data_IF_692915897904
#
_entry.id   IF_692915897904
#
_cell.length_a   1.000
_cell.length_b   1.000
_cell.length_c   1.000
_cell.angle_alpha   90.00
_cell.angle_beta   90.00
_cell.angle_gamma   90.00
#
_symmetry.space_group_name_H-M   'P 1'
#
loop_
_entity.id
_entity.type
_entity.pdbx_description
1 polymer ?
#
# COMPACT_ATOMS: atom_id res chain seq x y z
N UNK A 1 -21.88 29.00 19.18
CA UNK A 1 -22.02 28.06 17.40
C UNK A 1 -20.32 27.60 17.63
N UNK A 2 -19.21 28.47 18.07
CA UNK A 2 -18.13 28.02 17.64
C UNK A 2 -17.81 27.22 19.00
N UNK A 3 -17.94 26.76 20.09
CA UNK A 3 -18.10 25.57 20.92
C UNK A 3 -18.56 24.40 20.25
N UNK A 4 -19.50 24.45 19.39
CA UNK A 4 -20.33 23.49 19.07
C UNK A 4 -19.34 22.69 17.58
N UNK A 5 -19.08 23.78 16.66
CA UNK A 5 -18.08 23.78 15.62
C UNK A 5 -16.54 22.73 16.15
N UNK A 6 -16.40 23.84 17.74
CA UNK A 6 -15.07 23.00 17.97
C UNK A 6 -15.34 21.39 18.07
N UNK A 7 -16.47 20.97 18.96
CA UNK A 7 -17.02 20.10 19.67
C UNK A 7 -17.03 18.97 18.62
N UNK A 8 -17.45 19.30 17.18
CA UNK A 8 -17.89 18.52 16.06
C UNK A 8 -16.53 18.00 15.22
N UNK A 9 -15.74 18.79 15.28
CA UNK A 9 -14.65 19.18 14.55
C UNK A 9 -13.40 18.24 15.41
N UNK A 10 -13.38 17.93 17.35
CA UNK A 10 -12.87 17.20 17.62
C UNK A 10 -12.91 15.80 17.70
N UNK A 11 -14.69 15.56 17.63
CA UNK A 11 -15.15 14.00 17.48
C UNK A 11 -14.77 13.25 16.01
N UNK A 12 -14.98 14.30 15.06
CA UNK A 12 -14.67 13.69 13.72
C UNK A 12 -12.74 13.45 13.55
N UNK A 13 -11.97 13.78 14.34
CA UNK A 13 -10.61 14.01 14.69
C UNK A 13 -10.81 12.57 15.51
N UNK A 14 -11.05 12.50 16.48
CA UNK A 14 -10.89 11.39 17.19
C UNK A 14 -11.47 10.02 16.76
N UNK A 15 -12.42 10.18 15.68
CA UNK A 15 -12.97 8.92 14.97
C UNK A 15 -11.95 8.33 13.48
N UNK A 16 -11.55 9.59 12.95
CA UNK A 16 -10.84 9.35 11.94
C UNK A 16 -9.28 8.77 11.95
N UNK A 17 -8.65 9.46 12.80
CA UNK A 17 -7.53 9.21 12.71
C UNK A 17 -6.92 8.22 13.45
N UNK A 18 -7.76 7.69 14.49
CA UNK A 18 -7.37 6.63 14.81
C UNK A 18 -7.63 5.27 14.25
N UNK A 19 -8.79 5.40 13.03
CA UNK A 19 -8.99 4.43 12.13
C UNK A 19 -7.85 4.46 11.07
N UNK A 20 -7.41 5.60 10.56
CA UNK A 20 -6.11 5.32 9.79
C UNK A 20 -4.74 4.66 10.33
N UNK A 21 -4.53 5.45 11.75
CA UNK A 21 -3.53 4.59 12.32
C UNK A 21 -3.76 3.57 12.42
N UNK A 22 -4.99 2.71 12.78
CA UNK A 22 -5.16 0.91 12.80
C UNK A 22 -4.90 0.76 11.27
N UNK A 23 -5.41 1.40 10.38
CA UNK A 23 -5.11 0.44 9.04
C UNK A 23 -3.81 0.91 8.30
N UNK A 24 -2.69 1.82 8.50
CA UNK A 24 -1.51 1.54 8.99
C UNK A 24 -0.82 0.52 9.73
N UNK A 25 -1.29 0.53 10.64
CA UNK A 25 -0.51 -0.63 11.74
C UNK A 25 -0.81 -1.58 11.34
N UNK A 26 -2.16 -2.14 10.73
CA UNK A 26 -2.09 -3.25 10.05
C UNK A 26 -1.58 -3.76 8.90
N UNK A 27 -1.02 -2.64 8.01
CA UNK A 27 -0.53 -2.60 7.01
C UNK A 27 0.84 -3.03 7.14
N UNK A 28 1.51 -2.13 8.17
CA UNK A 28 2.88 -2.33 8.42
C UNK A 28 3.24 -3.52 9.23
N UNK A 29 2.12 -4.09 10.05
CA UNK A 29 2.50 -6.22 10.68
C UNK A 29 2.32 -6.68 9.50
N UNK A 30 1.76 -6.70 8.20
CA UNK A 30 1.34 -7.56 7.56
C UNK A 30 2.42 -7.28 6.61
N UNK A 31 3.17 -6.49 6.43
CA UNK A 31 4.60 -6.22 5.48
C UNK A 31 5.92 -7.05 6.20
N UNK A 32 5.82 -6.64 7.37
CA UNK A 32 6.69 -7.22 8.43
C UNK A 32 6.69 -8.49 8.37
N UNK A 33 5.16 -9.32 8.82
CA UNK A 33 5.56 -10.76 8.33
C UNK A 33 5.71 -11.37 7.20
N UNK A 34 5.64 -10.12 5.74
CA UNK A 34 6.07 -10.44 4.64
C UNK A 34 7.55 -10.72 4.74
N UNK A 35 8.56 -9.39 5.09
CA UNK A 35 9.74 -9.51 5.36
C UNK A 35 10.06 -11.14 5.96
N UNK A 36 9.76 -11.35 7.11
CA UNK A 36 9.86 -12.63 7.82
C UNK A 36 10.05 -13.84 6.70
N UNK A 37 8.66 -14.14 6.53
CA UNK A 37 8.54 -14.97 5.08
C UNK A 37 9.57 -15.29 4.39
N UNK A 38 9.97 -13.72 3.78
CA UNK A 38 11.01 -13.63 2.82
C UNK A 38 12.61 -14.21 3.32
N UNK A 39 12.71 -13.73 4.23
CA UNK A 39 13.81 -14.57 5.40
C UNK A 39 14.15 -16.08 5.14
N UNK A 40 13.00 -16.32 6.02
CA UNK A 40 12.59 -17.62 5.75
C UNK A 40 12.93 -18.47 4.74
N UNK A 41 12.04 -18.29 3.59
CA UNK A 41 12.52 -18.71 2.16
C UNK A 41 14.02 -18.83 1.85
N UNK A 42 14.62 -17.75 2.35
CA UNK A 42 15.67 -17.11 1.39
C UNK A 42 16.94 -18.52 2.17
N UNK A 43 16.66 -18.75 3.88
CA UNK A 43 17.50 -19.41 4.73
C UNK A 43 17.26 -21.12 3.82
N UNK A 44 15.87 -21.46 3.77
CA UNK A 44 15.62 -22.38 3.19
C UNK A 44 16.19 -22.73 2.18
N UNK A 45 16.26 -22.16 1.12
CA UNK A 45 17.20 -21.54 -0.21
C UNK A 45 18.59 -22.09 0.11
N UNK A 46 19.20 -21.52 0.75
CA UNK A 46 20.52 -21.67 1.21
C UNK A 46 21.08 -22.76 1.99
N UNK A 47 19.93 -23.42 2.61
CA UNK A 47 20.37 -24.73 3.88
C UNK A 47 20.96 -25.82 2.37
N UNK A 48 22.01 -26.38 2.74
CA UNK A 48 22.36 -27.93 2.04
C UNK A 48 21.54 -28.79 2.67
N UNK A 49 20.90 -30.16 1.60
CA UNK A 49 20.08 -30.68 1.42
C UNK A 49 21.18 -32.51 1.79
N UNK A 50 21.83 -32.53 2.39
CA UNK A 50 22.86 -33.95 2.00
C UNK A 50 22.30 -34.98 2.93
N UNK A 51 21.08 -35.41 4.43
CA UNK A 51 20.94 -36.69 5.02
C UNK A 51 19.80 -36.24 4.24
N UNK A 52 18.97 -37.86 4.73
CA UNK A 52 17.54 -37.96 4.67
C UNK A 52 16.74 -37.05 5.26
N UNK A 53 17.55 -37.22 6.57
CA UNK A 53 16.45 -36.59 7.46
C UNK A 53 16.71 -34.76 7.56
N UNK A 54 17.39 -34.06 6.94
CA UNK A 54 17.48 -32.84 6.02
C UNK A 54 16.43 -32.97 5.36
N UNK A 55 16.34 -33.48 4.16
CA UNK A 55 15.16 -33.49 3.20
C UNK A 55 13.77 -33.84 3.99
N UNK A 56 13.13 -34.56 5.13
CA UNK A 56 12.36 -34.43 5.90
C UNK A 56 12.02 -32.72 6.52
N UNK A 57 13.17 -32.59 7.15
CA UNK A 57 12.85 -31.20 7.47
C UNK A 57 12.90 -30.14 6.41
N UNK A 58 13.08 -29.97 5.29
CA UNK A 58 13.66 -29.21 4.24
C UNK A 58 11.66 -29.87 4.32
N UNK A 59 11.21 -30.46 3.66
CA UNK A 59 9.92 -30.76 3.23
C UNK A 59 8.82 -30.00 4.23
N UNK A 60 9.27 -30.06 5.79
CA UNK A 60 8.39 -29.51 6.46
C UNK A 60 8.64 -27.74 6.76
N UNK A 61 9.66 -27.32 6.33
CA UNK A 61 10.09 -25.96 6.57
C UNK A 61 9.10 -25.29 5.48
N UNK A 62 9.38 -26.18 4.17
CA UNK A 62 8.68 -26.17 3.07
C UNK A 62 6.60 -25.85 3.14
N UNK A 63 6.09 -26.63 3.35
CA UNK A 63 4.97 -26.51 3.55
C UNK A 63 4.18 -25.61 4.86
N UNK A 64 5.31 -25.51 5.89
CA UNK A 64 5.07 -23.64 6.43
C UNK A 64 4.92 -22.98 5.85
N UNK A 65 6.36 -22.81 4.94
CA UNK A 65 6.19 -21.80 4.48
C UNK A 65 5.49 -21.05 3.27
N UNK A 66 5.34 -22.10 2.92
CA UNK A 66 3.98 -22.12 1.79
C UNK A 66 2.16 -21.54 2.50
N UNK A 67 2.32 -22.42 3.60
CA UNK A 67 1.01 -22.08 4.20
C UNK A 67 0.94 -20.50 4.92
N UNK A 68 2.54 -20.21 5.08
CA UNK A 68 2.52 -18.73 6.06
C UNK A 68 2.15 -17.92 4.55
N UNK A 69 2.58 -17.92 3.73
CA UNK A 69 2.54 -17.38 2.87
C UNK A 69 1.25 -17.24 1.86
N UNK A 70 0.07 -18.18 2.39
CA UNK A 70 -1.19 -18.33 1.29
C UNK A 70 -2.18 -17.83 2.60
N UNK A 71 -1.65 -18.00 3.98
CA UNK A 71 -2.44 -17.37 4.99
C UNK A 71 -2.32 -15.52 4.55
N UNK A 72 -0.89 -15.13 4.43
CA UNK A 72 -0.63 -14.09 4.44
C UNK A 72 -1.69 -13.25 3.41
N UNK A 73 -1.39 -14.00 2.11
CA UNK A 73 -2.11 -13.43 0.78
C UNK A 73 -3.92 -13.52 1.19
N UNK A 74 -4.36 -14.19 1.69
CA UNK A 74 -6.02 -14.61 2.11
C UNK A 74 -5.87 -13.45 2.77
N UNK A 75 -5.30 -13.25 3.72
CA UNK A 75 -5.55 -12.12 4.71
C UNK A 75 -5.54 -10.83 4.25
N UNK A 76 -4.66 -10.28 3.15
CA UNK A 76 -4.58 -9.17 2.69
C UNK A 76 -5.85 -9.19 1.10
N UNK A 77 -6.44 -10.03 0.40
CA UNK A 77 -7.31 -10.05 0.17
C UNK A 77 -8.67 -9.42 1.19
N UNK A 78 -8.86 -10.73 2.06
CA UNK A 78 -9.64 -9.93 3.18
C UNK A 78 -9.77 -8.50 3.40
N UNK A 79 -8.93 -8.42 3.73
CA UNK A 79 -8.22 -6.92 3.75
C UNK A 79 -8.62 -5.60 2.91
N UNK A 80 -8.65 -5.91 1.90
CA UNK A 80 -8.47 -5.11 0.25
C UNK A 80 -10.00 -4.87 0.64
N UNK A 81 -10.84 -6.05 0.50
CA UNK A 81 -12.13 -6.51 0.16
C UNK A 81 -12.68 -5.78 1.20
N UNK A 82 -12.56 -5.44 2.79
CA UNK A 82 -13.24 -4.41 3.49
C UNK A 82 -12.85 -3.21 3.50
N UNK A 83 -11.77 -2.70 3.08
CA UNK A 83 -11.64 -1.31 3.22
C UNK A 83 -12.02 -0.57 1.54
N UNK A 84 -12.22 -1.91 0.51
CA UNK A 84 -12.48 -1.79 -0.87
C UNK A 84 -12.82 -0.25 -1.16
N UNK A 85 -14.32 -0.35 -0.61
CA UNK A 85 -15.41 0.67 -1.16
C UNK A 85 -14.96 2.01 -0.12
N UNK A 86 -14.66 2.02 0.74
CA UNK A 86 -14.21 2.77 1.88
C UNK A 86 -12.85 4.11 1.11
N UNK A 87 -12.08 3.12 0.85
CA UNK A 87 -10.61 3.75 0.07
C UNK A 87 -11.03 4.51 -1.28
N UNK A 88 -12.12 4.03 -1.92
CA UNK A 88 -12.41 4.41 -3.38
C UNK A 88 -13.34 5.96 -2.80
N UNK A 89 -14.33 5.82 -1.90
CA UNK A 89 -14.46 6.88 -1.34
C UNK A 89 -13.88 7.93 -0.97
N UNK A 90 -12.71 7.57 -0.22
CA UNK A 90 -11.82 8.61 0.30
C UNK A 90 -11.31 9.28 -0.89
N UNK A 91 -10.62 8.31 -1.87
CA UNK A 91 -10.17 8.94 -2.66
C UNK A 91 -10.96 10.14 -3.28
N UNK A 92 -11.80 9.63 -3.61
CA UNK A 92 -12.81 10.27 -4.73
C UNK A 92 -12.88 12.18 -3.95
N UNK A 93 -13.81 11.90 -2.33
CA UNK A 93 -13.44 13.11 -1.47
C UNK A 93 -12.17 13.41 -1.36
N UNK A 94 -11.22 12.97 -1.54
CA UNK A 94 -9.75 13.37 -1.56
C UNK A 94 -9.60 14.50 -2.82
N UNK A 95 -9.49 13.76 -4.31
CA UNK A 95 -9.50 14.49 -5.52
C UNK A 95 -10.29 15.71 -5.49
N UNK A 96 -11.76 15.91 -5.18
CA UNK A 96 -12.17 16.99 -4.64
C UNK A 96 -12.29 18.05 -4.31
N UNK A 97 -11.53 17.30 -3.03
CA UNK A 97 -11.49 18.76 -1.96
C UNK A 97 -10.56 19.32 -2.49
N UNK A 98 -9.21 18.71 -2.77
CA UNK A 98 -7.58 19.19 -3.52
C UNK A 98 -8.26 20.26 -4.53
N UNK A 99 -8.86 19.92 -5.34
CA UNK A 99 -9.27 20.91 -6.76
C UNK A 99 -10.04 21.83 -6.32
N UNK A 100 -11.14 22.09 -5.29
CA UNK A 100 -11.70 22.67 -4.87
C UNK A 100 -10.67 23.88 -3.91
N UNK A 101 -10.07 23.36 -3.42
CA UNK A 101 -8.87 24.26 -2.75
C UNK A 101 -8.07 24.91 -3.57
N UNK A 102 -7.57 24.39 -4.27
CA UNK A 102 -6.67 25.12 -5.54
C UNK A 102 -7.83 25.76 -6.31
N UNK A 103 -8.81 25.91 -6.45
CA UNK A 103 -9.75 26.73 -6.63
C UNK A 103 -10.08 28.22 -6.20
N UNK A 104 -9.97 27.55 -5.04
CA UNK A 104 -9.99 28.84 -3.64
C UNK A 104 -9.17 29.83 -3.79
N UNK A 105 -7.60 29.27 -3.95
CA UNK A 105 -6.47 29.51 -3.94
C UNK A 105 -6.34 30.47 -5.19
N UNK A 106 -6.88 30.12 -6.33
CA UNK A 106 -7.01 30.66 -7.81
C UNK A 106 -7.44 31.87 -7.97
N UNK A 107 -8.91 32.56 -6.82
CA UNK A 107 -9.21 33.66 -6.58
C UNK A 107 -8.99 34.62 -6.16
N UNK A 108 -7.12 34.32 -5.87
CA UNK A 108 -6.51 35.20 -5.36
C UNK A 108 -7.16 36.04 -3.81
N UNK A 109 -7.26 34.83 -2.96
CA UNK A 109 -8.23 35.13 -1.32
C UNK A 109 -6.68 36.18 -0.90
N UNK A 110 -7.48 36.25 0.17
CA UNK A 110 -6.73 37.61 1.05
C UNK A 110 -5.47 36.70 2.08
N UNK A 111 -4.47 36.59 2.44
CA UNK A 111 -3.53 36.15 2.75
C UNK A 111 -3.63 34.86 4.12
N UNK A 112 -4.31 35.64 4.70
CA UNK A 112 -5.16 34.39 6.37
C UNK A 112 -5.85 33.37 5.40
N UNK A 113 -6.51 33.68 4.28
CA UNK A 113 -7.79 32.82 3.94
C UNK A 113 -6.47 31.54 2.96
N UNK A 114 -5.36 31.95 1.95
CA UNK A 114 -4.43 31.33 1.25
C UNK A 114 -3.55 30.09 2.14
N UNK A 115 -3.03 31.04 3.57
CA UNK A 115 -2.17 30.46 4.41
C UNK A 115 -2.87 28.77 5.45
N UNK A 116 -4.27 29.14 5.28
CA UNK A 116 -5.95 28.27 5.60
C UNK A 116 -5.74 26.95 4.58
N UNK A 117 -5.93 27.59 3.48
CA UNK A 117 -5.65 26.21 2.41
C UNK A 117 -4.93 25.38 2.35
N UNK A 118 -3.89 26.44 2.34
CA UNK A 118 -2.27 25.70 2.26
C UNK A 118 -2.23 24.49 2.97
N UNK A 119 -2.17 24.90 4.80
CA UNK A 119 -2.27 24.14 5.31
C UNK A 119 -3.24 22.79 5.56
N UNK A 120 -4.57 23.12 4.93
CA UNK A 120 -5.45 22.44 5.20
C UNK A 120 -5.07 21.27 4.15
N UNK A 121 -4.23 21.47 2.53
CA UNK A 121 -3.93 21.06 1.72
C UNK A 121 -2.73 19.98 2.11
N UNK A 122 -1.99 20.55 2.73
CA UNK A 122 -0.58 20.12 3.46
C UNK A 122 -1.18 18.94 4.48
N UNK A 123 -2.28 19.14 5.24
CA UNK A 123 -2.54 17.73 6.67
C UNK A 123 -2.86 16.83 5.63
N UNK A 124 -3.97 17.19 4.55
CA UNK A 124 -4.77 16.47 3.93
C UNK A 124 -3.68 15.17 3.02
N UNK A 125 -3.01 15.86 2.38
CA UNK A 125 -1.79 15.12 1.38
C UNK A 125 -1.29 14.24 2.49
N UNK A 126 -0.40 14.95 3.48
CA UNK A 126 0.33 14.15 4.59
C UNK A 126 -0.38 13.06 5.02
N UNK A 127 -1.54 13.33 5.14
CA UNK A 127 -2.41 12.12 5.95
C UNK A 127 -2.58 11.03 4.97
N UNK A 128 -3.16 11.36 3.98
CA UNK A 128 -3.17 10.16 2.65
C UNK A 128 -2.02 8.99 2.33
N UNK A 129 -0.75 10.06 2.19
CA UNK A 129 0.83 9.80 1.93
C UNK A 129 0.97 8.79 2.99
N UNK A 130 1.20 9.11 4.04
CA UNK A 130 1.80 8.33 5.40
C UNK A 130 0.74 7.18 5.73
N UNK A 131 -0.31 7.52 5.58
CA UNK A 131 -1.61 6.26 6.59
C UNK A 131 -1.60 5.31 5.08
N UNK A 132 -1.76 5.43 4.24
CA UNK A 132 -2.13 4.76 2.65
C UNK A 132 -0.96 4.40 2.17
N UNK A 133 -0.28 5.53 1.41
CA UNK A 133 0.25 5.01 -0.31
C UNK A 133 2.08 4.93 0.67
N UNK A 134 2.31 5.11 1.40
CA UNK A 134 3.35 4.55 1.75
C UNK A 134 3.30 3.36 2.62
N UNK A 135 2.68 2.79 3.35
CA UNK A 135 2.49 1.06 3.52
C UNK A 135 2.17 0.33 2.57
N UNK A 136 0.83 1.02 1.57
CA UNK A 136 0.58 0.36 0.40
C UNK A 136 1.86 0.00 -0.69
N UNK A 137 2.63 0.97 -1.03
CA UNK A 137 3.76 -0.03 -1.88
C UNK A 137 4.83 -0.65 -0.85
N UNK A 138 4.99 -0.09 0.20
CA UNK A 138 6.25 -1.10 1.34
C UNK A 138 5.79 -1.98 1.25
N UNK A 139 4.53 -2.97 1.47
CA UNK A 139 3.61 -4.32 1.50
C UNK A 139 4.16 -4.59 -0.19
N UNK A 140 3.57 -3.82 -1.58
CA UNK A 140 3.59 -4.39 -2.28
C UNK A 140 5.45 -5.07 -2.87
N UNK A 141 6.29 -4.19 -2.42
CA UNK A 141 7.69 -4.18 -2.32
C UNK A 141 8.26 -5.60 -1.77
N UNK A 142 7.71 -5.69 -0.55
CA UNK A 142 7.71 -6.85 0.14
C UNK A 142 7.30 -8.18 -1.03
N UNK A 143 6.05 -8.23 -1.48
CA UNK A 143 5.75 -9.06 -1.96
C UNK A 143 6.24 -9.17 -3.75
N UNK A 144 7.09 -8.30 -4.05
CA UNK A 144 7.94 -8.36 -4.99
C UNK A 144 9.39 -8.81 -5.37
N UNK A 145 10.10 -8.74 -3.73
CA UNK A 145 11.16 -9.41 -3.59
C UNK A 145 11.09 -11.15 -2.93
N UNK A 146 9.61 -11.28 -2.64
CA UNK A 146 9.71 -12.54 -2.75
C UNK A 146 9.79 -13.42 -4.01
N UNK A 147 9.41 -12.75 -5.08
CA UNK A 147 9.36 -13.67 -7.10
C UNK A 147 11.37 -13.22 -6.97
N UNK A 148 12.23 -12.02 -6.52
CA UNK A 148 13.53 -11.56 -7.21
C UNK A 148 14.73 -12.78 -6.06
N UNK A 149 13.81 -13.43 -5.39
CA UNK A 149 14.47 -13.95 -4.04
C UNK A 149 14.33 -15.84 -4.57
N UNK A 150 13.32 -15.73 -5.30
CA UNK A 150 12.96 -17.41 -6.52
C UNK A 150 14.00 -17.30 -7.31
N UNK A 151 13.54 -16.13 -8.60
CA UNK A 151 14.88 -15.83 -9.59
C UNK A 151 16.30 -16.13 -8.72
N UNK A 152 16.65 -14.96 -8.33
CA UNK A 152 18.18 -15.24 -7.30
C UNK A 152 18.66 -16.20 -6.68
N UNK A 153 17.73 -17.30 -6.65
CA UNK A 153 18.12 -18.83 -6.41
C UNK A 153 19.06 -19.46 -7.66
N UNK A 154 20.21 -20.30 -7.59
CA UNK A 154 20.62 -21.06 -9.15
C UNK A 154 19.71 -22.24 -9.23
N UNK A 155 18.38 -22.06 -9.24
CA UNK A 155 17.60 -22.97 -9.32
C UNK A 155 17.98 -23.92 -10.65
N UNK A 156 18.35 -23.79 -11.38
CA UNK A 156 19.19 -24.27 -12.94
C UNK A 156 20.01 -25.15 -12.44
N UNK A 157 20.72 -24.89 -11.32
CA UNK A 157 21.76 -25.67 -10.85
C UNK A 157 21.69 -26.48 -9.59
N UNK A 158 20.30 -26.72 -9.36
CA UNK A 158 20.59 -27.96 -7.90
C UNK A 158 20.37 -28.64 -8.56
N UNK A 159 20.83 -29.96 -8.13
CA UNK A 159 20.45 -31.26 -8.01
C UNK A 159 19.70 -32.20 -7.59
N UNK A 160 18.37 -31.30 -6.59
CA UNK A 160 17.43 -31.61 -5.65
C UNK A 160 16.66 -31.17 -6.37
N UNK A 161 15.57 -31.76 -6.50
CA UNK A 161 14.74 -31.88 -7.07
C UNK A 161 12.95 -31.43 -6.56
N UNK A 162 13.29 -31.56 -5.23
CA UNK A 162 12.76 -30.61 -4.16
C UNK A 162 12.31 -29.42 -4.19
N UNK A 163 13.98 -28.70 -3.94
CA UNK A 163 14.13 -27.34 -3.89
C UNK A 163 13.91 -26.97 -5.41
N UNK A 164 14.06 -27.82 -6.68
CA UNK A 164 13.74 -26.95 -7.75
C UNK A 164 12.04 -26.80 -7.67
N UNK A 165 11.22 -27.94 -7.55
CA UNK A 165 9.54 -27.66 -7.50
C UNK A 165 9.16 -26.34 -6.58
N UNK A 166 10.09 -26.72 -5.47
CA UNK A 166 9.45 -25.32 -4.67
C UNK A 166 10.09 -23.77 -5.09
N UNK A 167 11.31 -23.75 -5.52
CA UNK A 167 11.04 -22.81 -6.58
C UNK A 167 10.31 -22.06 -7.41
N UNK A 168 9.93 -23.16 -8.40
CA UNK A 168 8.94 -23.23 -9.87
C UNK A 168 7.46 -22.74 -8.77
N UNK A 169 7.31 -23.38 -7.65
CA UNK A 169 6.01 -23.01 -6.91
C UNK A 169 5.92 -22.06 -6.59
N UNK A 170 7.13 -21.07 -5.74
CA UNK A 170 7.12 -19.84 -5.55
C UNK A 170 6.82 -18.73 -6.25
N UNK A 171 7.53 -19.24 -7.73
CA UNK A 171 7.72 -18.48 -8.77
C UNK A 171 6.24 -18.17 -8.98
N UNK A 172 5.35 -19.26 -9.09
CA UNK A 172 4.18 -19.23 -10.00
C UNK A 172 3.21 -18.29 -8.90
N UNK A 173 3.33 -18.32 -7.83
CA UNK A 173 2.29 -17.54 -6.58
C UNK A 173 3.03 -16.19 -6.09
N UNK A 174 3.81 -16.06 -6.05
CA UNK A 174 4.42 -14.54 -6.36
C UNK A 174 4.23 -13.85 -7.00
N UNK A 175 4.14 -14.48 -8.62
CA UNK A 175 3.48 -13.32 -9.83
C UNK A 175 2.23 -12.73 -9.58
N UNK A 176 1.53 -13.40 -8.35
CA UNK A 176 -0.03 -12.46 -8.51
C UNK A 176 0.37 -11.33 -7.34
N UNK A 177 -0.01 -10.12 -8.26
CA UNK A 177 0.08 -8.86 -7.67
C UNK A 177 -0.34 -8.91 -5.89
N UNK A 178 0.34 -8.91 -5.18
CA UNK A 178 -0.25 -8.42 -3.49
C UNK A 178 -0.04 -6.17 -3.39
N UNK A 179 -1.39 -5.63 -3.54
CA UNK A 179 -1.08 -4.57 -3.02
C UNK A 179 -2.90 -4.08 -3.04
N UNK A 180 -2.43 -2.53 -2.34
CA UNK A 180 -3.93 -2.20 -1.50
C UNK A 180 -4.37 -1.93 -2.75
N UNK A 181 -5.94 -2.53 -3.00
CA UNK A 181 -7.07 -2.35 -4.23
C UNK A 181 -8.32 -1.01 -3.91
N UNK A 182 -8.08 -0.09 -4.01
CA UNK A 182 -9.59 0.75 -4.12
C UNK A 182 -10.67 0.79 -4.85
N UNK A 183 -11.64 0.06 -4.31
CA UNK A 183 -12.62 -0.42 -5.72
C UNK A 183 -12.89 -1.77 -6.42
N UNK A 184 -11.54 -2.56 -6.07
CA UNK A 184 -11.01 -3.15 -7.41
C UNK A 184 -10.64 -2.20 -8.86
N UNK A 185 -10.04 -1.22 -8.78
CA UNK A 185 -10.21 -0.44 -10.18
C UNK A 185 -9.13 0.52 -10.14
N UNK A 186 -8.60 0.50 -8.86
CA UNK A 186 -7.36 1.60 -8.35
C UNK A 186 -6.25 0.30 -7.32
N UNK A 187 -5.48 0.33 -7.79
CA UNK A 187 -3.85 -0.23 -7.02
C UNK A 187 -3.53 1.22 -6.69
N UNK A 188 -3.32 1.34 -5.16
CA UNK A 188 -2.96 2.22 -4.44
C UNK A 188 -1.09 1.77 -4.27
N UNK A 189 -0.42 2.59 -5.13
CA UNK A 189 0.97 2.88 -5.05
C UNK A 189 1.59 3.89 -5.25
N UNK A 190 2.90 3.90 -5.11
CA UNK A 190 3.53 5.29 -5.42
C UNK A 190 3.12 6.15 -7.15
N UNK A 191 3.35 5.16 -8.01
CA UNK A 191 2.79 5.69 -9.33
C UNK A 191 1.49 6.05 -9.51
N UNK A 192 0.36 5.90 -8.78
CA UNK A 192 -1.15 6.16 -9.04
C UNK A 192 -0.93 7.19 -8.04
N UNK A 193 -0.27 7.61 -7.00
CA UNK A 193 -0.28 8.53 -5.60
C UNK A 193 -0.08 9.99 -7.00
N UNK A 194 1.48 9.98 -7.64
CA UNK A 194 1.67 10.32 -8.62
C UNK A 194 1.26 11.05 -9.05
N UNK A 195 0.93 10.00 -10.64
CA UNK A 195 -0.68 10.44 -11.57
C UNK A 195 -1.75 11.41 -10.65
N UNK A 196 -2.31 10.70 -9.49
CA UNK A 196 -3.97 11.87 -8.67
C UNK A 196 -3.05 13.36 -8.95
N UNK A 197 -2.12 13.55 -8.15
CA UNK A 197 -1.91 14.78 -8.08
C UNK A 197 -1.42 15.39 -9.25
N UNK A 198 -0.66 14.65 -10.33
CA UNK A 198 -0.53 15.49 -11.44
C UNK A 198 -1.39 15.71 -11.90
N UNK A 199 -2.68 15.12 -11.98
CA UNK A 199 -4.30 15.14 -12.59
C UNK A 199 -4.71 16.42 -11.59
N UNK A 200 -4.75 16.42 -10.56
CA UNK A 200 -5.12 17.48 -9.57
C UNK A 200 -4.39 19.12 -10.08
N UNK A 201 -3.29 18.59 -10.74
CA UNK A 201 -2.60 20.37 -11.12
C UNK A 201 -2.93 20.43 -12.16
N UNK A 202 -2.85 19.56 -13.30
CA UNK A 202 -3.05 19.76 -14.66
C UNK A 202 -4.67 20.28 -14.35
N UNK A 203 -5.64 19.65 -13.53
CA UNK A 203 -7.23 20.62 -13.44
C UNK A 203 -7.25 21.71 -13.31
N UNK A 204 -6.33 22.21 -12.15
CA UNK A 204 -6.03 23.60 -11.73
C UNK A 204 -5.33 24.42 -12.85
N UNK A 205 -4.24 24.16 -13.71
CA UNK A 205 -3.92 24.70 -14.41
C UNK A 205 -4.64 25.30 -15.30
N UNK A 206 -5.44 24.17 -15.86
CA UNK A 206 -6.75 24.52 -16.52
C UNK A 206 -7.62 25.27 -16.65
N UNK A 207 -8.25 25.08 -15.25
CA UNK A 207 -8.69 26.07 -14.68
C UNK A 207 -8.55 27.52 -14.34
N UNK A 208 -7.41 27.73 -14.27
CA UNK A 208 -6.66 29.02 -14.01
C UNK A 208 -5.96 29.90 -15.23
N UNK A 209 -6.15 28.74 -16.68
CA UNK A 209 -6.13 29.27 -18.14
C UNK A 209 -7.55 29.73 -18.35
N UNK A 210 -8.08 29.20 -17.85
CA UNK A 210 -10.26 29.36 -18.75
C UNK A 210 -10.05 30.53 -17.36
N UNK A 211 -9.79 31.11 -16.77
CA UNK A 211 -10.44 32.05 -15.39
C UNK A 211 -9.57 32.96 -16.09
N UNK A 212 -8.70 33.13 -16.21
CA UNK A 212 -7.64 34.33 -17.16
C UNK A 212 -8.36 35.05 -18.16
N UNK A 213 -8.93 33.98 -19.11
CA UNK A 213 -9.28 34.71 -20.28
C UNK A 213 -11.08 35.33 -20.28
N UNK A 214 -11.16 35.31 -19.19
CA UNK A 214 -12.46 36.27 -19.13
C UNK A 214 -12.37 37.27 -18.38
#
# INVERSE_FOLDING_TARGET
MAVYELYAMCVLFAAIVPFDLYVTYMMCLISIQWKSLNTEIKDILNTDVDTPEDHQLFKARVIRCVDHHNFLKRYVEDYNKSLSLGLLAYIMVFVLSNCLNLFIVSTGPETRELVRCCCYQFNLSNEFIFNYAIPAQFLSTQAQITEDIAFDTKWYNTADKDKRNFVLMLSSVAKKEVALNAGKIVTINYEFTLKMYRTIYSYYMFLRTMGRNH
#
